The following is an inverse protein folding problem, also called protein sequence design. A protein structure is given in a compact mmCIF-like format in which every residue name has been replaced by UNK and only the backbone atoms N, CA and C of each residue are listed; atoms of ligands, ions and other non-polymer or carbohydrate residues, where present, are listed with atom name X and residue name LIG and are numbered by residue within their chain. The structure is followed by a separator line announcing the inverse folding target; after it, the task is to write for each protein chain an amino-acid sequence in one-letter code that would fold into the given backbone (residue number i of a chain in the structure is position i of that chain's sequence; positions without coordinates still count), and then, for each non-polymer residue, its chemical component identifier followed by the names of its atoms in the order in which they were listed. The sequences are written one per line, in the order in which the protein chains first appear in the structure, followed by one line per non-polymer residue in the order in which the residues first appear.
data_IF_890936647182
#
_entry.id   IF_890936647182
#
_cell.length_a   1.000
_cell.length_b   1.000
_cell.length_c   1.000
_cell.angle_alpha   90.00
_cell.angle_beta   90.00
_cell.angle_gamma   90.00
#
_symmetry.space_group_name_H-M   'P 1'
#
loop_
_entity.id
_entity.type
_entity.pdbx_description
1 polymer ?
#
# COMPACT_ATOMS: atom_id res chain seq x y z
N UNK A 1 -28.28 -21.96 -17.93
CA UNK A 1 -26.85 -21.91 -17.32
C UNK A 1 -25.87 -20.67 -16.51
N UNK A 2 -26.42 -20.32 -15.96
CA UNK A 2 -25.65 -19.22 -14.85
C UNK A 2 -24.57 -19.20 -14.34
N UNK A 3 -23.32 -18.96 -15.02
CA UNK A 3 -22.12 -18.79 -14.01
C UNK A 3 -21.84 -18.22 -13.10
N UNK A 4 -21.81 -18.56 -11.77
CA UNK A 4 -21.75 -17.92 -10.29
C UNK A 4 -20.35 -17.15 -10.68
N UNK A 5 -19.92 -15.90 -11.13
CA UNK A 5 -18.97 -15.41 -10.68
C UNK A 5 -18.67 -15.26 -9.34
N UNK A 6 -18.17 -16.27 -8.72
CA UNK A 6 -17.68 -15.79 -7.43
C UNK A 6 -16.87 -14.51 -7.34
N UNK A 7 -17.17 -13.58 -6.26
CA UNK A 7 -16.32 -12.46 -5.51
C UNK A 7 -15.04 -13.42 -5.43
N UNK A 8 -13.77 -13.20 -6.38
CA UNK A 8 -12.64 -13.39 -5.96
C UNK A 8 -12.63 -12.85 -4.62
N UNK A 9 -12.41 -13.53 -3.57
CA UNK A 9 -11.55 -12.37 -2.10
C UNK A 9 -10.21 -12.33 -2.43
N UNK A 10 -10.19 -10.74 -2.75
CA UNK A 10 -9.02 -9.91 -2.87
C UNK A 10 -8.57 -10.41 -1.75
N UNK A 11 -7.66 -11.50 -1.24
CA UNK A 11 -6.59 -11.26 -0.46
C UNK A 11 -5.57 -10.29 -0.37
N UNK A 12 -5.34 -9.32 0.47
CA UNK A 12 -5.04 -8.15 0.48
C UNK A 12 -3.38 -8.66 0.44
N UNK A 13 -2.88 -9.04 -0.92
CA UNK A 13 -1.65 -9.08 -0.57
C UNK A 13 -0.59 -7.96 -0.57
N UNK A 14 0.39 -8.82 0.53
CA UNK A 14 1.38 -7.38 0.62
C UNK A 14 2.49 -6.85 -0.49
N UNK A 15 2.89 -5.76 -0.40
CA UNK A 15 3.97 -5.69 -1.45
C UNK A 15 5.30 -5.24 -0.77
N UNK A 16 6.42 -5.94 -1.18
CA UNK A 16 7.75 -4.92 -0.52
C UNK A 16 8.18 -3.56 -1.46
N UNK A 17 8.80 -2.84 -0.53
CA UNK A 17 9.14 -1.55 -1.04
C UNK A 17 9.56 -1.14 -2.22
N UNK A 18 10.30 -2.31 -2.74
CA UNK A 18 11.20 -1.90 -4.01
C UNK A 18 9.78 -2.33 -5.16
N UNK A 19 9.02 -3.69 -4.46
CA UNK A 19 7.59 -3.58 -5.97
C UNK A 19 7.09 -1.89 -5.89
N UNK A 20 6.67 -1.77 -4.84
CA UNK A 20 5.95 -0.41 -5.05
C UNK A 20 6.97 0.71 -5.67
N UNK A 21 8.12 0.47 -5.51
CA UNK A 21 9.14 1.53 -5.82
C UNK A 21 8.89 1.48 -7.64
N UNK A 22 8.97 0.12 -7.89
CA UNK A 22 9.04 -0.11 -9.22
C UNK A 22 8.22 0.08 -9.99
N UNK A 23 6.60 -0.11 -9.61
CA UNK A 23 5.77 -0.01 -9.75
C UNK A 23 5.31 1.53 -10.22
N UNK A 24 5.72 2.71 -9.20
CA UNK A 24 5.72 4.00 -9.21
C UNK A 24 6.46 4.53 -10.20
N UNK A 25 7.87 3.98 -10.54
CA UNK A 25 8.52 4.52 -11.97
C UNK A 25 8.06 3.89 -12.82
N UNK A 26 7.34 2.65 -13.18
CA UNK A 26 6.52 2.54 -14.72
C UNK A 26 5.42 3.11 -14.67
N UNK A 27 4.74 3.90 -13.90
CA UNK A 27 3.92 4.77 -13.75
C UNK A 27 4.01 6.84 -14.08
N UNK A 28 5.93 6.82 -14.53
CA UNK A 28 6.19 7.68 -14.81
C UNK A 28 6.08 8.47 -13.18
N UNK A 29 6.02 8.21 -12.23
CA UNK A 29 5.99 8.74 -10.88
C UNK A 29 7.81 8.35 -9.96
N UNK A 30 8.13 9.25 -10.59
CA UNK A 30 10.13 9.27 -10.40
C UNK A 30 10.32 9.94 -9.10
N UNK A 31 10.59 9.49 -7.81
CA UNK A 31 11.39 9.75 -6.97
C UNK A 31 12.72 9.17 -6.19
N UNK A 32 13.14 10.12 -5.36
CA UNK A 32 14.04 9.34 -4.09
C UNK A 32 13.36 8.15 -3.53
N UNK A 33 14.02 7.26 -2.99
CA UNK A 33 13.82 6.09 -2.25
C UNK A 33 13.57 6.75 -0.94
N UNK A 34 14.12 7.66 -0.19
CA UNK A 34 14.06 8.25 0.83
C UNK A 34 12.76 8.61 1.36
N UNK A 35 12.42 9.35 -0.37
CA UNK A 35 10.88 10.18 -0.13
C UNK A 35 10.01 9.08 -0.24
N UNK A 36 10.01 7.72 -1.13
CA UNK A 36 9.24 6.62 -0.58
C UNK A 36 9.05 6.19 0.50
N UNK A 37 10.15 5.96 1.22
CA UNK A 37 10.30 5.48 2.61
C UNK A 37 9.18 6.21 3.54
N UNK A 38 9.64 7.99 3.54
CA UNK A 38 8.50 8.88 4.07
C UNK A 38 7.32 8.74 3.97
N UNK A 39 7.21 8.51 2.76
CA UNK A 39 5.11 8.76 2.39
C UNK A 39 4.67 7.08 2.80
N UNK A 40 5.35 6.24 3.04
CA UNK A 40 5.01 4.92 3.37
C UNK A 40 4.72 5.05 4.57
N UNK A 41 5.78 5.74 5.54
CA UNK A 41 5.54 6.26 7.27
C UNK A 41 4.40 6.84 7.31
N UNK A 42 4.26 8.05 6.49
CA UNK A 42 3.31 8.70 6.89
C UNK A 42 1.53 8.17 6.47
N UNK A 43 1.59 6.99 5.65
CA UNK A 43 0.33 6.47 5.45
C UNK A 43 0.44 5.06 6.34
N UNK A 44 0.94 5.07 6.90
CA UNK A 44 0.90 3.52 8.21
C UNK A 44 0.98 4.32 9.16
N UNK A 45 1.40 6.07 10.21
CA UNK A 45 0.88 6.63 11.02
C UNK A 45 -0.56 7.39 10.83
N UNK A 46 -0.96 7.48 9.42
CA UNK A 46 -2.14 7.84 8.84
C UNK A 46 -2.98 6.67 9.26
N UNK A 47 -2.65 5.25 9.56
CA UNK A 47 -3.46 4.30 9.40
C UNK A 47 -4.28 2.89 8.15
N UNK A 48 -3.53 4.24 7.06
CA UNK A 48 -4.27 3.72 5.85
C UNK A 48 -3.35 2.46 5.45
N UNK A 49 -2.31 2.10 5.74
CA UNK A 49 -1.37 0.71 5.33
C UNK A 49 -0.91 0.30 6.90
N UNK A 50 -0.72 -0.67 6.52
CA UNK A 50 0.47 -1.60 7.79
C UNK A 50 1.67 -2.30 7.62
N UNK A 51 2.47 -2.39 8.09
CA UNK A 51 3.74 -3.06 7.52
C UNK A 51 3.30 -5.00 8.11
N UNK A 52 3.15 -5.64 7.33
CA UNK A 52 2.72 -6.74 7.13
C UNK A 52 3.92 -7.28 7.63
N UNK A 53 5.19 -7.50 7.77
CA UNK A 53 6.27 -8.24 7.63
C UNK A 53 7.40 -7.95 7.36
N UNK A 54 8.66 -8.87 7.29
CA UNK A 54 9.69 -8.74 6.70
C UNK A 54 9.44 -9.68 5.23
N UNK A 55 10.35 -9.74 4.38
CA UNK A 55 10.84 -10.68 3.37
C UNK A 55 12.32 -10.60 3.20
N UNK A 56 12.92 -12.24 3.57
CA UNK A 56 14.17 -11.94 2.92
C UNK A 56 14.48 -12.60 1.99
N UNK A 57 14.70 -11.54 1.18
CA UNK A 57 15.13 -12.27 -0.48
C UNK A 57 16.89 -12.14 -0.59
N UNK A 58 17.53 -12.84 -1.08
CA UNK A 58 19.02 -12.79 -0.64
C UNK A 58 20.15 -12.41 -0.04
N UNK A 59 21.16 -12.31 -0.08
CA UNK A 59 21.75 -12.30 1.50
C UNK A 59 21.94 -10.63 2.24
N UNK A 60 21.28 -10.06 1.87
CA UNK A 60 21.13 -8.17 2.42
C UNK A 60 19.79 -8.15 3.36
N UNK A 61 20.33 -7.08 3.57
CA UNK A 61 18.56 -6.68 5.05
C UNK A 61 17.29 -7.01 4.57
N UNK A 62 16.45 -7.44 5.40
CA UNK A 62 15.49 -8.37 5.11
C UNK A 62 14.45 -6.64 4.20
N UNK A 63 13.57 -7.19 3.37
CA UNK A 63 12.53 -5.91 3.27
C UNK A 63 11.41 -6.02 3.97
N UNK A 64 11.08 -4.45 3.77
CA UNK A 64 9.61 -4.29 4.82
C UNK A 64 8.64 -5.18 3.70
N UNK A 65 7.41 -5.58 4.11
CA UNK A 65 6.22 -5.67 3.15
C UNK A 65 4.90 -4.76 3.82
N UNK A 66 4.35 -4.01 3.22
CA UNK A 66 3.19 -3.33 3.25
C UNK A 66 1.75 -3.87 2.89
N UNK A 67 0.78 -3.72 3.92
CA UNK A 67 -0.52 -3.84 3.55
C UNK A 67 -1.75 -2.62 3.54
N UNK A 68 -2.43 -2.83 2.32
CA UNK A 68 -3.69 -1.92 2.69
C UNK A 68 -4.32 -2.48 4.16
N UNK A 69 -5.01 -1.24 4.63
CA UNK A 69 -5.79 -1.28 5.54
C UNK A 69 -7.20 -0.63 4.96
N UNK A 70 -7.12 0.24 4.63
CA UNK A 70 -8.28 1.54 3.95
C UNK A 70 -8.40 1.26 2.58
N UNK A 71 -9.53 0.80 2.32
CA UNK A 71 -10.02 0.86 1.07
C UNK A 71 -10.74 1.64 0.57
N UNK A 72 -11.48 2.76 1.34
CA UNK A 72 -11.59 4.02 0.95
C UNK A 72 -11.33 5.14 1.92
N UNK A 73 -11.04 6.22 1.66
CA UNK A 73 -10.67 8.01 1.88
C UNK A 73 -11.60 8.51 1.38
N UNK A 74 -12.36 9.48 2.46
CA UNK A 74 -13.35 10.41 2.44
C UNK A 74 -12.74 11.55 2.52
N UNK A 75 -12.87 12.42 1.73
CA UNK A 75 -12.70 14.09 2.73
C UNK A 75 -13.76 14.83 2.31
N UNK A 76 -14.73 15.34 3.46
CA UNK A 76 -15.43 16.05 3.41
C UNK A 76 -15.29 17.62 3.86
N UNK A 77 -14.79 18.40 2.54
CA UNK A 77 -14.22 19.49 1.86
C UNK A 77 -15.23 20.72 2.60
N UNK A 78 -16.68 20.86 3.11
CA UNK A 78 -17.06 21.01 3.72
C UNK A 78 -17.16 21.25 5.49
N UNK A 79 -16.37 20.35 5.95
CA UNK A 79 -16.38 19.75 7.40
C UNK A 79 -14.76 20.02 7.75
N UNK A 80 -13.64 19.60 6.78
CA UNK A 80 -12.35 19.46 6.83
C UNK A 80 -12.27 18.01 7.26
N UNK A 81 -13.22 17.22 7.79
CA UNK A 81 -12.77 15.63 7.93
C UNK A 81 -13.10 14.83 7.04
N UNK A 82 -11.56 14.01 7.63
CA UNK A 82 -10.85 13.21 6.87
C UNK A 82 -11.53 11.61 7.73
N UNK A 83 -12.28 11.06 6.70
CA UNK A 83 -12.56 9.47 7.18
C UNK A 83 -12.35 8.48 6.09
N UNK A 84 -12.54 7.27 6.90
CA UNK A 84 -11.94 6.15 6.55
C UNK A 84 -12.63 4.72 6.33
N UNK A 85 -12.62 4.15 5.07
CA UNK A 85 -13.99 2.67 5.15
C UNK A 85 -13.10 1.63 4.53
#
# INVERSE_FOLDING_TARGET
MRRKLTPSATVATSKGTNEIYGALQEKGLNMPRSTLYYHLSALEDAGIIEMAGYREEGGGAPEKLWKLKVRKIGIDLVTGEVFKE
#
